data_IF_546949041212
#
_entry.id   IF_546949041212
#
_cell.length_a   1.000
_cell.length_b   1.000
_cell.length_c   1.000
_cell.angle_alpha   90.00
_cell.angle_beta   90.00
_cell.angle_gamma   90.00
#
_symmetry.space_group_name_H-M   'P 1'
#
loop_
_entity.id
_entity.type
_entity.pdbx_description
1 polymer ?
#
# COMPACT_ATOMS: atom_id res chain seq x y z
N UNK A 1 7.72 31.00 -0.68
CA UNK A 1 8.69 30.67 -1.91
C UNK A 1 7.30 30.13 -3.32
N UNK A 2 6.18 30.50 -2.92
CA UNK A 2 4.75 29.77 -3.82
C UNK A 2 4.38 31.33 -4.85
N UNK A 3 4.40 32.36 -4.16
CA UNK A 3 4.03 33.45 -4.17
C UNK A 3 4.97 34.63 -5.22
N UNK A 4 6.09 34.26 -5.15
CA UNK A 4 6.95 35.13 -5.97
C UNK A 4 7.13 35.15 -7.95
N UNK A 5 6.04 34.36 -8.27
CA UNK A 5 5.90 34.08 -9.88
C UNK A 5 4.35 33.92 -10.45
N UNK A 6 3.88 34.58 -11.38
CA UNK A 6 2.95 34.27 -12.22
C UNK A 6 2.75 33.12 -12.71
N UNK A 7 2.71 32.28 -10.98
CA UNK A 7 2.13 30.79 -11.31
C UNK A 7 0.57 30.93 -11.42
N UNK A 8 -0.19 30.42 -12.48
CA UNK A 8 -1.61 30.10 -12.67
C UNK A 8 -1.57 28.60 -12.14
N UNK A 9 -2.16 28.52 -11.05
CA UNK A 9 -3.09 26.80 -10.68
C UNK A 9 -4.10 26.68 -10.67
N UNK A 10 -4.17 25.92 -11.63
CA UNK A 10 -5.79 25.68 -12.08
C UNK A 10 -6.72 24.42 -11.20
N UNK A 11 -5.58 22.99 -10.42
CA UNK A 11 -6.24 22.43 -9.80
C UNK A 11 -5.16 22.33 -8.82
N UNK A 12 -5.46 21.21 -7.52
CA UNK A 12 -4.72 20.95 -6.45
C UNK A 12 -5.37 19.39 -6.69
N UNK A 13 -4.72 18.53 -6.18
CA UNK A 13 -4.94 17.07 -6.11
C UNK A 13 -4.27 16.95 -5.10
N UNK A 14 -5.49 16.01 -3.88
CA UNK A 14 -4.61 15.66 -2.78
C UNK A 14 -4.58 14.19 -2.35
N UNK A 15 -3.95 13.59 -2.80
CA UNK A 15 -3.87 11.96 -2.76
C UNK A 15 -4.04 12.15 -1.06
N UNK A 16 -4.39 10.49 -1.10
CA UNK A 16 -4.34 9.91 0.10
C UNK A 16 -5.50 10.72 1.75
N UNK A 17 -6.64 11.67 0.81
CA UNK A 17 -7.14 12.34 1.56
C UNK A 17 -7.87 12.41 2.81
N UNK A 18 -7.98 10.90 3.01
CA UNK A 18 -8.38 10.11 4.07
C UNK A 18 -7.68 11.03 5.69
N UNK A 19 -6.12 10.87 5.50
CA UNK A 19 -5.27 11.62 6.29
C UNK A 19 -5.25 12.82 7.00
N UNK A 20 -6.70 13.54 6.40
CA UNK A 20 -7.38 14.77 6.67
C UNK A 20 -8.51 14.65 7.60
N UNK A 21 -8.60 13.32 8.15
CA UNK A 21 -9.73 13.18 9.30
C UNK A 21 -9.18 12.33 10.51
N UNK A 22 -9.95 12.62 11.53
CA UNK A 22 -9.28 11.80 12.84
C UNK A 22 -9.45 10.33 12.95
N UNK A 23 -10.95 10.16 12.12
CA UNK A 23 -11.32 8.65 12.13
C UNK A 23 -11.01 8.27 10.54
N UNK A 24 -9.63 8.39 10.09
CA UNK A 24 -9.22 7.78 9.18
C UNK A 24 -7.94 7.25 9.46
N UNK A 25 -7.55 5.89 9.21
CA UNK A 25 -6.87 5.01 9.68
C UNK A 25 -5.71 5.09 9.49
N UNK A 26 -5.12 6.49 8.60
CA UNK A 26 -3.47 7.32 8.92
C UNK A 26 -3.54 9.14 9.46
N UNK A 27 -4.39 8.84 10.13
CA UNK A 27 -4.62 10.76 10.66
C UNK A 27 -3.17 11.29 10.76
N UNK A 28 -3.25 12.52 9.84
CA UNK A 28 -1.80 13.64 9.37
C UNK A 28 -2.03 14.74 9.96
N UNK A 29 -1.68 15.19 11.28
CA UNK A 29 -1.77 16.75 11.51
C UNK A 29 -1.53 17.53 10.10
N UNK A 30 -0.31 17.19 9.56
CA UNK A 30 0.36 18.11 8.63
C UNK A 30 -0.88 18.09 7.40
N UNK A 31 -1.58 17.17 7.14
CA UNK A 31 -2.72 17.09 6.10
C UNK A 31 -3.75 19.00 6.42
N UNK A 32 -3.63 19.15 7.51
CA UNK A 32 -4.39 20.20 7.93
C UNK A 32 -4.15 21.37 7.27
N UNK A 33 -3.11 21.92 7.20
CA UNK A 33 -2.34 23.09 6.90
C UNK A 33 -2.56 22.60 5.44
N UNK A 34 -3.43 22.32 4.20
CA UNK A 34 -3.24 21.63 2.64
C UNK A 34 -4.69 22.88 2.75
N UNK A 35 -5.54 23.00 3.55
CA UNK A 35 -6.43 23.90 3.52
C UNK A 35 -6.07 25.69 3.47
N UNK A 36 -5.30 26.10 3.90
CA UNK A 36 -3.87 27.37 3.79
C UNK A 36 -3.50 27.45 2.40
N UNK A 37 -3.05 26.38 1.81
CA UNK A 37 -2.61 26.67 0.67
C UNK A 37 -3.67 26.48 -0.81
N UNK A 38 -4.94 26.19 -0.25
CA UNK A 38 -6.45 26.89 -1.05
C UNK A 38 -6.53 27.98 -0.94
N UNK A 39 -6.50 28.71 0.15
CA UNK A 39 -6.46 30.00 -0.38
C UNK A 39 -5.39 30.85 -0.80
N UNK A 40 -4.35 30.43 -1.09
CA UNK A 40 -3.38 30.99 -2.04
C UNK A 40 -3.97 30.36 -3.53
N UNK A 41 -4.27 30.00 -3.72
CA UNK A 41 -5.31 29.61 -5.24
C UNK A 41 -6.33 29.49 -5.20
N UNK A 42 -7.67 30.72 -4.51
CA UNK A 42 -9.12 30.27 -4.41
C UNK A 42 -10.06 30.11 -6.05
N UNK A 43 -9.20 30.39 -6.63
CA UNK A 43 -9.35 29.47 -8.29
C UNK A 43 -9.26 28.44 -8.89
N UNK A 44 -8.22 27.87 -8.07
CA UNK A 44 -8.10 26.04 -8.64
C UNK A 44 -9.38 25.07 -8.09
N UNK A 45 -9.24 24.31 -9.28
CA UNK A 45 -10.26 23.31 -8.47
C UNK A 45 -9.81 22.57 -7.53
N UNK A 46 -10.18 21.99 -6.67
CA UNK A 46 -9.55 20.77 -5.67
C UNK A 46 -10.64 19.27 -6.28
N UNK A 47 -9.16 18.42 -5.88
CA UNK A 47 -9.67 17.04 -5.84
C UNK A 47 -9.17 16.50 -4.90
N UNK A 48 -9.69 15.63 -4.52
CA UNK A 48 -9.61 14.44 -2.97
C UNK A 48 -9.47 13.25 -3.72
N UNK A 49 -8.70 12.38 -3.51
CA UNK A 49 -8.18 11.22 -3.45
C UNK A 49 -8.07 10.26 -2.75
N UNK A 50 -8.98 9.29 -2.13
CA UNK A 50 -8.55 8.03 -1.37
C UNK A 50 -9.29 6.97 -1.53
N UNK A 51 -8.02 5.58 -1.69
CA UNK A 51 -8.71 4.59 -1.69
C UNK A 51 -9.94 4.12 -1.07
N UNK A 52 -9.92 4.54 0.52
CA UNK A 52 -10.28 4.03 1.78
C UNK A 52 -11.48 4.99 2.47
N UNK A 53 -12.66 4.93 2.52
CA UNK A 53 -13.35 6.39 2.87
C UNK A 53 -14.32 5.69 3.64
N UNK A 54 -14.79 5.63 4.74
CA UNK A 54 -16.05 5.49 5.54
C UNK A 54 -16.75 7.00 5.30
N UNK A 55 -17.95 6.42 5.64
CA UNK A 55 -19.58 7.66 5.29
C UNK A 55 -18.75 9.26 6.28
N UNK A 56 -18.23 8.34 7.30
CA UNK A 56 -17.44 9.72 8.20
C UNK A 56 -16.48 10.22 7.88
N UNK A 57 -15.59 9.73 7.55
CA UNK A 57 -14.23 9.91 6.39
C UNK A 57 -14.59 10.90 5.42
N UNK A 58 -15.38 10.68 4.86
CA UNK A 58 -15.91 11.51 3.48
C UNK A 58 -16.29 12.94 3.91
N UNK A 59 -17.53 12.54 4.79
CA UNK A 59 -17.82 13.92 5.76
C UNK A 59 -16.69 14.74 6.08
N UNK A 60 -15.51 14.46 6.58
CA UNK A 60 -14.29 15.38 7.43
C UNK A 60 -13.43 15.69 6.01
N UNK A 61 -13.65 14.90 5.00
CA UNK A 61 -12.61 15.31 3.76
C UNK A 61 -13.30 16.94 3.53
N UNK A 62 -14.69 16.66 3.15
CA UNK A 62 -15.50 17.89 2.83
C UNK A 62 -15.46 18.63 3.26
N UNK A 63 -15.52 18.82 5.00
CA UNK A 63 -15.41 20.11 5.57
C UNK A 63 -13.89 20.65 6.14
N UNK A 64 -12.65 19.41 5.86
CA UNK A 64 -11.41 19.73 6.44
C UNK A 64 -10.69 20.60 4.81
N UNK A 65 -11.09 19.83 4.04
CA UNK A 65 -10.23 20.63 2.87
C UNK A 65 -11.18 21.57 2.67
N UNK A 66 -12.92 22.00 2.92
CA UNK A 66 -13.81 23.31 2.76
C UNK A 66 -14.35 22.80 1.02
N UNK A 67 -14.17 22.14 0.83
CA UNK A 67 -14.89 21.56 -0.73
C UNK A 67 -16.25 21.83 -0.65
N UNK A 68 -16.68 23.02 -1.73
CA UNK A 68 -18.43 23.46 -2.03
C UNK A 68 -18.66 23.06 -2.74
N UNK A 69 -19.60 22.12 -2.37
CA UNK A 69 -20.45 21.59 -2.80
C UNK A 69 -19.90 20.12 -3.88
N UNK A 70 -19.03 19.35 -3.42
CA UNK A 70 -17.94 18.43 -4.55
C UNK A 70 -19.10 17.36 -5.05
N UNK A 71 -18.33 17.16 -6.16
CA UNK A 71 -19.36 15.78 -6.68
C UNK A 71 -18.13 14.54 -6.27
N UNK A 72 -18.98 13.59 -5.60
CA UNK A 72 -18.62 12.57 -5.17
C UNK A 72 -18.79 11.57 -5.92
N UNK A 73 -17.30 10.79 -6.97
CA UNK A 73 -17.66 9.16 -7.35
C UNK A 73 -16.87 8.13 -6.51
N UNK A 74 -17.44 7.75 -6.23
CA UNK A 74 -17.12 5.93 -5.66
C UNK A 74 -17.50 5.03 -6.36
N UNK A 75 -16.07 4.01 -6.64
CA UNK A 75 -16.31 2.51 -7.17
C UNK A 75 -16.22 1.60 -6.29
N UNK A 76 -16.80 0.59 -6.23
CA UNK A 76 -16.81 -1.18 -5.96
C UNK A 76 -15.18 -1.69 -5.44
N UNK A 77 -15.01 -1.37 -4.09
CA UNK A 77 -13.66 -2.19 -3.58
C UNK A 77 -13.51 -3.15 -4.16
N UNK A 78 -14.29 -4.13 -5.22
CA UNK A 78 -14.36 -5.25 -5.69
C UNK A 78 -13.53 -5.67 -6.80
N UNK A 79 -12.23 -6.08 -6.54
CA UNK A 79 -11.53 -6.41 -7.42
C UNK A 79 -11.05 -7.62 -8.21
N UNK A 80 -12.00 -7.80 -8.86
CA UNK A 80 -12.67 -9.16 -9.58
C UNK A 80 -11.35 -9.96 -10.46
N UNK A 81 -10.37 -9.71 -10.74
CA UNK A 81 -9.61 -10.06 -11.32
C UNK A 81 -8.52 -10.75 -9.94
N UNK A 82 -8.34 -10.26 -8.63
CA UNK A 82 -7.81 -11.16 -7.96
C UNK A 82 -8.28 -11.82 -7.32
N UNK A 83 -7.58 -13.22 -6.83
CA UNK A 83 -7.89 -14.53 -6.08
C UNK A 83 -7.60 -14.61 -4.76
N UNK A 84 -8.62 -14.36 -3.93
CA UNK A 84 -8.13 -14.12 -2.36
C UNK A 84 -8.27 -15.58 -1.63
N UNK A 85 -6.91 -15.66 -1.14
CA UNK A 85 -6.56 -17.21 -0.70
C UNK A 85 -5.86 -16.91 1.19
N UNK A 86 -6.97 -17.73 2.30
CA UNK A 86 -6.06 -17.30 3.65
C UNK A 86 -6.18 -18.48 4.00
N UNK A 87 -5.13 -18.84 5.02
CA UNK A 87 -4.29 -19.89 5.21
C UNK A 87 -3.90 -20.00 6.51
N UNK A 88 -4.61 -20.37 7.58
CA UNK A 88 -3.50 -20.75 8.54
C UNK A 88 -1.94 -21.36 9.06
N UNK A 89 -1.61 -20.19 9.33
CA UNK A 89 0.25 -20.18 9.03
C UNK A 89 0.66 -21.63 9.88
N UNK A 90 1.13 -22.48 9.58
CA UNK A 90 2.19 -23.45 9.81
C UNK A 90 3.40 -23.83 10.00
N UNK A 91 4.20 -23.43 8.90
CA UNK A 91 5.35 -23.15 8.06
C UNK A 91 5.11 -22.08 7.78
N UNK A 92 5.43 -21.24 7.64
CA UNK A 92 4.88 -20.23 6.72
C UNK A 92 5.90 -19.68 5.41
N UNK A 93 7.25 -19.95 5.85
CA UNK A 93 8.47 -20.07 4.70
C UNK A 93 8.30 -21.24 3.84
N UNK A 94 7.76 -22.10 3.97
CA UNK A 94 7.00 -23.48 3.58
C UNK A 94 5.95 -23.21 2.28
N UNK A 95 4.97 -22.58 3.41
CA UNK A 95 4.01 -22.33 2.42
C UNK A 95 4.26 -21.33 1.49
N UNK A 96 4.84 -20.42 1.68
CA UNK A 96 5.22 -19.59 0.69
C UNK A 96 6.28 -20.07 -0.47
N UNK A 97 6.89 -21.00 -0.16
CA UNK A 97 7.74 -21.43 -1.59
C UNK A 97 6.69 -22.55 -1.87
N UNK A 98 5.90 -23.33 -1.30
CA UNK A 98 5.00 -24.12 -2.44
C UNK A 98 4.26 -23.40 -3.24
N UNK A 99 3.49 -21.87 -2.39
CA UNK A 99 2.79 -21.25 -3.53
C UNK A 99 3.58 -20.22 -4.66
N UNK A 100 5.50 -20.19 -4.32
CA UNK A 100 5.87 -19.75 -5.41
C UNK A 100 6.25 -21.09 -6.34
N UNK A 101 6.12 -22.23 -6.41
CA UNK A 101 6.19 -23.45 -7.65
C UNK A 101 5.04 -22.77 -8.04
N UNK A 102 3.74 -22.36 -8.30
CA UNK A 102 2.69 -22.46 -8.99
C UNK A 102 3.25 -21.72 -9.85
N UNK A 103 4.03 -20.20 -9.27
CA UNK A 103 4.19 -18.75 -9.99
C UNK A 103 5.62 -18.48 -10.13
N UNK A 104 6.03 -19.56 -10.75
CA UNK A 104 7.07 -19.22 -11.18
C UNK A 104 7.72 -18.24 -12.66
N UNK A 105 8.23 -17.71 -12.58
CA UNK A 105 8.95 -15.94 -13.05
C UNK A 105 7.74 -15.29 -12.96
N UNK A 106 6.70 -15.22 -12.32
CA UNK A 106 5.88 -14.09 -11.77
C UNK A 106 6.72 -12.97 -10.98
N UNK A 107 6.24 -11.90 -11.63
CA UNK A 107 6.46 -10.66 -9.99
C UNK A 107 5.66 -10.92 -8.99
N UNK A 108 5.97 -10.43 -7.56
CA UNK A 108 5.00 -10.59 -6.50
C UNK A 108 5.60 -9.95 -5.43
N UNK A 109 5.09 -9.57 -4.73
CA UNK A 109 5.24 -9.09 -3.10
C UNK A 109 4.84 -9.97 -2.04
N UNK A 110 5.89 -10.09 -0.98
CA UNK A 110 5.59 -10.59 0.36
C UNK A 110 5.79 -9.64 1.23
N UNK A 111 4.71 -9.76 2.04
CA UNK A 111 4.59 -8.06 2.98
C UNK A 111 5.12 -9.06 4.60
N UNK A 112 5.85 -8.75 5.28
CA UNK A 112 5.66 -8.98 6.65
C UNK A 112 5.86 -8.11 7.39
N UNK A 113 5.52 -8.44 8.52
CA UNK A 113 5.37 -7.33 9.69
C UNK A 113 6.68 -6.41 10.14
N UNK A 114 7.36 -7.07 10.55
CA UNK A 114 9.03 -6.85 10.86
C UNK A 114 10.13 -6.69 9.74
N UNK A 115 11.36 -6.37 10.39
CA UNK A 115 12.43 -5.96 9.55
C UNK A 115 13.46 -7.33 9.21
N UNK A 116 13.51 -7.70 10.64
CA UNK A 116 13.99 -9.06 10.84
C UNK A 116 13.39 -10.65 9.92
N UNK A 117 11.67 -10.58 9.89
CA UNK A 117 11.45 -11.51 9.15
C UNK A 117 11.80 -11.35 7.88
N UNK A 118 11.46 -10.41 7.19
CA UNK A 118 11.93 -9.86 5.61
C UNK A 118 13.38 -10.14 5.39
N UNK A 119 13.98 -9.71 6.21
CA UNK A 119 15.47 -10.27 6.22
C UNK A 119 15.69 -12.01 5.99
N UNK A 120 15.60 -12.55 7.64
CA UNK A 120 15.27 -13.99 7.21
C UNK A 120 14.54 -14.98 6.20
N UNK A 121 13.56 -14.18 5.38
CA UNK A 121 12.55 -14.97 4.33
C UNK A 121 13.14 -14.61 3.35
N UNK A 122 14.12 -13.51 2.52
CA UNK A 122 15.09 -12.53 1.72
C UNK A 122 16.14 -13.81 1.42
N UNK A 123 16.52 -14.23 2.50
CA UNK A 123 17.71 -15.02 2.82
C UNK A 123 17.27 -16.19 2.29
N UNK A 124 16.27 -16.80 3.03
CA UNK A 124 15.97 -18.21 2.73
C UNK A 124 15.37 -18.57 1.07
N UNK A 125 14.71 -17.61 0.67
CA UNK A 125 14.18 -17.67 -0.65
C UNK A 125 15.29 -17.22 -1.88
N UNK A 126 16.34 -16.38 -1.37
CA UNK A 126 17.70 -16.22 -2.40
C UNK A 126 18.42 -17.76 -2.27
N UNK A 127 18.78 -18.42 -1.10
CA UNK A 127 19.44 -19.52 -0.71
C UNK A 127 19.08 -20.50 -1.80
N UNK A 128 17.48 -20.67 -2.30
CA UNK A 128 16.91 -21.37 -2.53
C UNK A 128 16.93 -20.56 -4.31
N UNK A 129 17.57 -20.25 -4.68
CA UNK A 129 17.33 -19.94 -6.19
C UNK A 129 16.48 -18.64 -6.82
N UNK A 130 15.58 -18.51 -6.00
CA UNK A 130 14.69 -17.14 -6.16
C UNK A 130 15.29 -16.20 -6.80
N UNK A 131 14.32 -15.17 -7.46
CA UNK A 131 14.86 -14.08 -8.05
C UNK A 131 14.17 -12.97 -7.27
N UNK A 132 14.73 -12.42 -5.93
CA UNK A 132 14.64 -12.27 -4.73
C UNK A 132 15.42 -10.95 -4.15
N UNK A 133 14.84 -9.91 -3.70
CA UNK A 133 15.02 -8.87 -3.06
C UNK A 133 14.27 -8.64 -1.57
N UNK A 134 14.95 -7.76 -0.94
CA UNK A 134 14.27 -7.59 0.59
C UNK A 134 14.65 -5.97 0.18
N UNK A 135 13.02 -5.49 1.07
CA UNK A 135 12.80 -3.81 1.39
C UNK A 135 12.33 -3.69 2.48
N UNK A 136 12.93 -2.68 3.44
CA UNK A 136 12.19 -1.59 4.36
C UNK A 136 13.37 -0.86 4.66
N UNK A 137 12.97 0.07 6.17
CA UNK A 137 13.36 1.52 5.97
C UNK A 137 14.46 1.11 7.04
N UNK A 138 14.72 0.20 7.42
CA UNK A 138 16.44 -0.32 7.89
C UNK A 138 17.07 -0.11 6.91
N UNK A 139 17.13 -0.49 5.20
CA UNK A 139 18.19 0.09 4.12
C UNK A 139 18.22 0.91 4.37
N UNK A 140 19.81 1.46 3.60
CA UNK A 140 19.60 2.71 3.28
C UNK A 140 19.01 3.14 2.14
N UNK A 141 18.94 4.08 1.72
CA UNK A 141 17.89 4.97 0.66
C UNK A 141 18.26 5.05 -0.49
N UNK A 142 19.54 4.81 -1.03
CA UNK A 142 20.68 4.30 -1.89
C UNK A 142 19.95 3.16 -2.42
N UNK A 143 20.21 1.93 -1.77
CA UNK A 143 19.88 0.09 -1.64
C UNK A 143 18.39 0.12 -1.94
N UNK A 144 17.63 1.10 -1.38
CA UNK A 144 15.89 0.84 -1.27
C UNK A 144 15.44 1.47 -2.60
N UNK A 145 16.40 2.51 -3.53
CA UNK A 145 15.97 2.84 -4.51
C UNK A 145 16.22 2.01 -5.52
N UNK A 146 17.56 1.09 -5.35
CA UNK A 146 17.77 0.20 -6.47
C UNK A 146 16.88 -1.10 -6.59
N UNK A 147 16.59 -0.92 -5.00
CA UNK A 147 15.72 -2.72 -5.20
C UNK A 147 14.28 -2.37 -5.89
N UNK A 148 13.78 -1.36 -5.52
CA UNK A 148 13.29 -0.61 -6.14
C UNK A 148 12.68 -0.73 -7.83
N UNK A 149 14.08 0.27 -7.98
CA UNK A 149 14.21 0.04 -9.73
C UNK A 149 13.94 -1.17 -10.70
N UNK A 150 15.40 -2.39 -9.54
CA UNK A 150 15.42 -3.29 -10.12
C UNK A 150 14.03 -4.28 -10.36
N UNK A 151 13.18 -4.06 -8.80
CA UNK A 151 11.96 -4.83 -9.23
C UNK A 151 10.78 -4.25 -10.13
N UNK A 152 10.63 -2.66 -10.99
CA UNK A 152 9.81 -2.40 -11.60
C UNK A 152 10.47 -2.49 -13.24
N UNK A 153 11.18 -2.31 -13.25
CA UNK A 153 12.03 -3.32 -14.49
C UNK A 153 12.07 -4.46 -14.86
N UNK A 154 11.26 -5.31 -14.05
CA UNK A 154 11.51 -6.55 -14.17
C UNK A 154 12.90 -7.18 -14.01
N UNK A 155 13.87 -6.87 -13.66
CA UNK A 155 15.12 -7.70 -13.50
C UNK A 155 15.20 -8.51 -11.85
N UNK A 156 14.31 -7.91 -11.42
CA UNK A 156 14.04 -9.12 -10.25
C UNK A 156 12.24 -9.38 -10.29
N UNK A 157 12.30 -10.37 -9.57
CA UNK A 157 10.54 -11.05 -9.82
C UNK A 157 10.31 -10.84 -8.49
N UNK A 158 10.81 -10.64 -7.15
CA UNK A 158 10.27 -10.91 -5.97
C UNK A 158 10.74 -10.01 -5.02
N UNK A 159 10.00 -9.37 -4.25
CA UNK A 159 10.11 -8.17 -3.20
C UNK A 159 9.58 -8.66 -1.87
N UNK A 160 10.70 -9.18 -0.68
CA UNK A 160 9.68 -9.37 0.50
C UNK A 160 10.25 -7.97 0.82
N UNK A 161 9.34 -7.36 1.85
CA UNK A 161 9.25 -6.32 2.46
C UNK A 161 7.76 -6.36 3.76
N UNK A 162 8.46 -4.94 4.18
CA UNK A 162 7.72 -4.24 5.05
C UNK A 162 6.66 -3.21 5.17
N UNK A 163 5.84 -2.55 5.11
CA UNK A 163 4.24 -2.07 4.54
C UNK A 163 5.26 -0.01 3.97
N UNK A 164 6.76 -0.67 4.49
CA UNK A 164 7.48 0.78 3.42
C UNK A 164 7.81 0.63 2.32
N UNK A 165 7.50 -0.76 1.67
CA UNK A 165 6.97 -0.50 0.19
C UNK A 165 5.76 -0.63 -0.49
N UNK A 166 5.95 0.60 -0.60
CA UNK A 166 4.19 1.09 -0.92
C UNK A 166 4.12 2.10 -1.76
N UNK A 167 4.09 3.40 -1.04
CA UNK A 167 3.97 4.60 -1.67
C UNK A 167 4.72 4.73 -3.25
N UNK A 168 3.93 5.41 -4.00
CA UNK A 168 4.43 4.89 -5.44
C UNK A 168 5.17 4.46 -5.98
N UNK A 169 4.86 3.06 -5.71
CA UNK A 169 5.20 1.70 -6.51
C UNK A 169 3.71 1.91 -7.39
N UNK A 170 4.18 1.67 -9.06
CA UNK A 170 3.39 1.44 -10.08
C UNK A 170 4.19 0.61 -10.79
N UNK A 171 3.50 -0.79 -10.54
CA UNK A 171 4.17 -1.53 -11.38
C UNK A 171 2.66 -2.64 -11.66
N UNK A 172 2.38 -2.34 -13.49
CA UNK A 172 0.59 -3.13 -13.23
C UNK A 172 0.55 -4.38 -13.06
N UNK A 173 1.52 -5.34 -13.58
CA UNK A 173 2.05 -6.67 -13.73
C UNK A 173 2.73 -7.49 -12.51
N UNK A 174 2.14 -7.34 -11.17
CA UNK A 174 2.40 -7.76 -10.49
C UNK A 174 1.18 -8.57 -9.94
N UNK A 175 1.82 -10.52 -10.02
CA UNK A 175 0.91 -11.24 -9.95
C UNK A 175 0.01 -11.97 -8.90
N UNK A 176 1.22 -11.81 -7.65
CA UNK A 176 0.80 -12.19 -6.11
C UNK A 176 1.15 -10.99 -5.16
N UNK A 177 0.41 -10.62 -4.61
CA UNK A 177 0.60 -10.46 -3.34
C UNK A 177 0.90 -12.00 -1.97
N UNK A 178 1.56 -11.91 -0.85
CA UNK A 178 1.56 -12.69 -0.10
C UNK A 178 1.88 -11.85 1.33
N UNK A 179 0.57 -12.11 2.12
CA UNK A 179 0.78 -11.32 3.40
C UNK A 179 1.20 -12.42 4.21
N UNK A 180 2.34 -12.51 4.64
CA UNK A 180 3.27 -13.33 5.89
C UNK A 180 2.78 -13.32 6.98
N UNK A 181 2.12 -11.96 7.68
CA UNK A 181 1.64 -12.10 8.61
C UNK A 181 0.24 -11.41 8.66
N UNK A 182 -0.84 -11.33 9.57
CA UNK A 182 -1.92 -10.40 9.60
C UNK A 182 -1.47 -9.12 9.67
N UNK A 183 -1.87 -8.28 8.61
CA UNK A 183 -2.22 -6.63 8.32
C UNK A 183 -2.64 -6.05 9.74
N UNK A 184 -2.36 -5.15 10.00
CA UNK A 184 -2.78 -4.09 11.30
C UNK A 184 -4.25 -3.81 11.14
N UNK A 185 -4.48 -3.64 9.72
CA UNK A 185 -5.81 -3.28 9.36
C UNK A 185 -6.79 -3.54 8.24
N UNK A 186 -7.57 -3.67 8.11
CA UNK A 186 -8.40 -4.28 6.97
C UNK A 186 -8.22 -3.21 5.76
N UNK A 187 -7.88 -1.88 6.07
CA UNK A 187 -7.30 -1.10 5.15
C UNK A 187 -6.11 -1.08 4.69
N UNK A 188 -5.19 -1.73 5.69
CA UNK A 188 -3.98 -1.93 5.18
C UNK A 188 -3.36 -3.39 4.48
N UNK A 189 -4.33 -4.11 4.45
CA UNK A 189 -4.93 -5.24 3.99
C UNK A 189 -4.61 -4.78 2.27
N UNK A 190 -6.02 -4.14 1.93
CA UNK A 190 -6.56 -3.87 1.14
C UNK A 190 -5.71 -3.27 0.00
N UNK A 191 -4.75 -1.56 0.55
CA UNK A 191 -3.92 -1.23 0.37
C UNK A 191 -2.51 -2.19 -0.42
N UNK A 192 -1.96 -3.24 0.01
CA UNK A 192 -1.51 -4.35 -0.11
C UNK A 192 -1.79 -5.40 -1.19
N UNK A 193 -3.26 -5.82 -1.24
CA UNK A 193 -3.26 -6.59 -2.10
C UNK A 193 -3.58 -5.81 -3.39
N UNK A 194 -4.03 -4.49 -2.78
CA UNK A 194 -4.54 -3.48 -4.21
C UNK A 194 -3.47 -3.42 -5.09
N UNK A 195 -2.15 -3.93 -5.03
CA UNK A 195 -1.16 -3.28 -6.24
C UNK A 195 -0.81 -4.68 -6.89
N UNK A 196 -1.42 -5.90 -6.44
CA UNK A 196 -1.93 -6.97 -7.36
C UNK A 196 -2.84 -6.76 -8.93
N UNK A 197 -2.21 -7.17 -10.09
CA UNK A 197 -3.19 -7.23 -10.74
C UNK A 197 -3.50 -5.90 -11.45
N UNK A 198 -2.60 -4.55 -11.42
CA UNK A 198 -3.73 -3.07 -11.75
C UNK A 198 -3.16 -3.37 -13.45
N UNK A 199 -3.36 -4.15 -14.02
CA UNK A 199 -3.15 -4.03 -15.56
C UNK A 199 -4.67 -4.94 -16.11
N UNK A 200 -5.21 -5.20 -14.82
CA UNK A 200 -6.69 -6.20 -14.99
C UNK A 200 -6.34 -7.18 -15.18
N UNK A 201 -5.36 -8.42 -15.20
CA UNK A 201 -5.32 -9.36 -15.21
C UNK A 201 -5.15 -10.19 -14.12
N UNK A 202 -5.60 -11.61 -14.35
CA UNK A 202 -5.68 -12.45 -13.12
C UNK A 202 -4.23 -12.14 -12.29
N UNK A 203 -4.44 -12.05 -10.72
CA UNK A 203 -3.72 -11.76 -9.64
C UNK A 203 -4.12 -12.69 -8.24
N UNK A 204 -3.08 -13.30 -7.50
CA UNK A 204 -2.93 -13.81 -6.27
C UNK A 204 -3.04 -13.24 -5.29
N UNK A 205 -3.77 -12.93 -3.68
CA UNK A 205 -3.86 -12.28 -2.88
C UNK A 205 -3.68 -13.32 -1.78
N UNK A 206 -2.38 -14.04 -1.25
CA UNK A 206 -2.66 -15.40 -0.09
C UNK A 206 -2.39 -14.50 1.35
N UNK A 207 -3.51 -14.66 2.28
CA UNK A 207 -2.91 -14.47 3.43
C UNK A 207 -2.88 -15.45 4.35
N UNK A 208 -1.55 -15.41 5.02
CA UNK A 208 -1.14 -16.10 5.89
C UNK A 208 -1.30 -15.59 7.68
N UNK A 209 -2.22 -16.52 8.58
CA UNK A 209 -2.48 -16.15 9.51
C UNK A 209 -2.17 -16.97 11.00
N UNK A 210 -2.03 -16.66 11.95
CA UNK A 210 -1.98 -17.07 13.33
C UNK A 210 -2.95 -16.52 14.27
N UNK A 211 -3.64 -17.10 15.41
CA UNK A 211 -4.46 -16.82 16.68
C UNK A 211 -3.52 -15.95 17.44
N UNK A 212 -2.09 -15.96 17.34
CA UNK A 212 -1.40 -15.00 18.21
C UNK A 212 -1.57 -13.58 17.48
N UNK A 213 -1.92 -13.67 15.88
CA UNK A 213 -1.55 -12.31 15.67
C UNK A 213 -2.86 -11.37 15.93
N UNK A 214 -4.24 -12.31 15.62
CA UNK A 214 -5.45 -11.83 15.96
C UNK A 214 -5.39 -11.17 17.40
N UNK A 215 -4.60 -11.48 18.71
CA UNK A 215 -4.95 -11.44 19.47
C UNK A 215 -3.37 -10.18 20.19
N UNK A 216 -2.66 -10.27 18.85
CA UNK A 216 -1.73 -8.75 19.09
C UNK A 216 -2.54 -7.50 18.63
N UNK A 217 -3.16 -8.04 17.29
CA UNK A 217 -4.36 -6.68 16.90
C UNK A 217 -5.27 -6.16 17.26
N UNK A 218 -6.20 -7.02 18.60
CA UNK A 218 -6.54 -7.05 19.80
C UNK A 218 -6.17 -6.18 20.95
N UNK A 219 -5.37 -6.15 21.35
CA UNK A 219 -4.37 -5.37 22.22
C UNK A 219 -4.20 -3.93 21.77
N UNK A 220 -3.31 -3.57 20.64
CA UNK A 220 -3.63 -2.62 19.70
C UNK A 220 -4.98 -1.94 19.84
N UNK A 221 -6.03 -2.07 19.79
CA UNK A 221 -7.33 -1.71 19.59
C UNK A 221 -8.11 -1.54 20.85
N UNK A 222 -7.60 -2.01 21.87
CA UNK A 222 -8.27 -1.84 23.78
C UNK A 222 -7.31 -0.34 23.98
#
# INVERSE_FOLDING_TARGET
MLNEGNLEVSCITIDEAHCVSEWGHDFRPDYMEIFSVRKLFPKATMIALTATATEQVKKDIIKNLGLKKPEIFTTSFDRKNIFLEVQPKKSGESQVIDFLKNHKNESGIIYCTSRRQVDELFVSLKKKGYSVLNYHAGLPDDVRGEHQQLFIEDKVKIIVATVAFGMGIDKPNVRFVINFDLPKSIEEYYQEIGRAGRDGQPAWALLLYTYADVHKIRYFFT
#
